data_IF_495172068893
#
_entry.id   IF_495172068893
#
_cell.length_a   1.000
_cell.length_b   1.000
_cell.length_c   1.000
_cell.angle_alpha   90.00
_cell.angle_beta   90.00
_cell.angle_gamma   90.00
#
_symmetry.space_group_name_H-M   'P 1'
#
loop_
_entity.id
_entity.type
_entity.pdbx_description
1 polymer ?
#
# COMPACT_ATOMS: atom_id res chain seq x y z
N UNK A 1 -8.58 9.53 -18.23
CA UNK A 1 -8.80 9.81 -16.34
C UNK A 1 -8.49 9.04 -15.63
N UNK A 2 -7.68 9.33 -14.34
CA UNK A 2 -7.12 8.42 -13.84
C UNK A 2 -8.16 7.92 -13.06
N UNK A 3 -8.29 6.78 -12.53
CA UNK A 3 -9.09 6.05 -11.62
C UNK A 3 -9.41 6.19 -10.54
N UNK A 4 -9.70 7.10 -9.78
CA UNK A 4 -9.76 6.85 -8.27
C UNK A 4 -10.40 5.72 -7.37
N UNK A 5 -9.86 5.48 -6.33
CA UNK A 5 -10.73 4.01 -5.95
C UNK A 5 -11.62 4.57 -4.50
N UNK A 6 -11.42 5.75 -4.70
CA UNK A 6 -12.31 6.43 -3.22
C UNK A 6 -12.03 8.16 -3.78
N UNK A 7 -12.90 8.63 -2.31
CA UNK A 7 -12.56 10.42 -2.59
C UNK A 7 -11.07 10.43 -2.63
N UNK A 8 -10.98 11.84 -2.91
CA UNK A 8 -10.04 12.69 -2.80
C UNK A 8 -9.87 13.08 -1.88
N UNK A 9 -8.99 12.90 -0.23
CA UNK A 9 -9.27 13.50 0.98
C UNK A 9 -9.07 15.11 1.11
N UNK A 10 -8.23 15.75 -0.23
CA UNK A 10 -8.04 17.30 0.17
C UNK A 10 -8.00 18.29 -1.36
N UNK A 11 -8.31 19.61 -0.79
CA UNK A 11 -8.57 20.63 -1.72
C UNK A 11 -7.25 20.94 -2.36
N UNK A 12 -5.90 20.38 -1.68
CA UNK A 12 -5.24 21.01 -2.23
C UNK A 12 -4.11 20.88 -3.80
N UNK A 13 -4.79 21.54 -4.42
CA UNK A 13 -5.11 21.18 -5.99
C UNK A 13 -3.61 20.81 -6.27
N UNK A 14 -2.47 21.29 -5.78
CA UNK A 14 -0.68 21.52 -6.58
C UNK A 14 -0.76 19.85 -6.29
N UNK A 15 -1.43 19.34 -5.04
CA UNK A 15 -0.98 17.51 -4.36
C UNK A 15 -1.80 16.76 -5.83
N UNK A 16 -2.97 17.27 -5.63
CA UNK A 16 -3.84 16.64 -6.69
C UNK A 16 -3.43 16.28 -8.24
N UNK A 17 -2.85 17.44 -8.46
CA UNK A 17 -2.52 17.38 -10.02
C UNK A 17 -0.76 16.72 -10.03
N UNK A 18 -0.16 16.16 -9.14
CA UNK A 18 0.87 16.03 -8.80
C UNK A 18 0.38 14.21 -9.10
N UNK A 19 -0.25 13.86 -7.97
CA UNK A 19 -0.67 12.72 -8.25
C UNK A 19 -1.23 12.19 -9.63
N UNK A 20 -1.67 13.49 -10.39
CA UNK A 20 -2.31 13.13 -11.66
C UNK A 20 -1.16 12.78 -12.64
N UNK A 21 -0.35 13.55 -12.57
CA UNK A 21 1.12 13.63 -13.64
C UNK A 21 1.70 11.96 -13.40
N UNK A 22 1.63 11.34 -11.91
CA UNK A 22 2.29 9.84 -11.92
C UNK A 22 1.34 9.17 -12.42
N UNK A 23 -0.03 9.49 -12.30
CA UNK A 23 -0.68 8.44 -12.71
C UNK A 23 -0.72 8.24 -14.07
N UNK A 24 -0.17 9.08 -14.62
CA UNK A 24 -0.19 9.45 -16.29
C UNK A 24 0.90 8.59 -16.86
N UNK A 25 2.35 9.00 -16.39
CA UNK A 25 3.40 7.97 -15.91
C UNK A 25 3.33 6.80 -15.90
N UNK A 26 3.12 6.47 -14.73
CA UNK A 26 2.58 4.72 -14.06
C UNK A 26 1.95 4.41 -14.40
N UNK A 27 0.74 4.10 -15.51
CA UNK A 27 -0.81 4.26 -15.67
C UNK A 27 -1.41 2.76 -14.82
N UNK A 28 -1.61 3.41 -13.64
CA UNK A 28 -1.95 2.04 -12.53
C UNK A 28 -3.37 1.62 -12.67
N UNK A 29 -3.38 0.40 -12.64
CA UNK A 29 -5.38 0.02 -12.50
C UNK A 29 -6.03 0.84 -12.02
N UNK A 30 -5.60 1.65 -10.76
CA UNK A 30 -6.31 2.92 -9.95
C UNK A 30 -5.48 3.75 -9.28
N UNK A 31 -6.03 4.54 -8.41
CA UNK A 31 -5.68 5.75 -7.06
C UNK A 31 -5.58 5.52 -5.88
N UNK A 32 -5.54 4.53 -4.96
CA UNK A 32 -6.29 4.73 -3.82
C UNK A 32 -5.66 5.74 -2.30
N UNK A 33 -6.53 6.72 -1.68
CA UNK A 33 -5.43 7.60 -0.78
C UNK A 33 -5.70 7.14 0.27
N UNK A 34 -5.06 6.68 0.67
CA UNK A 34 -4.66 6.34 2.10
C UNK A 34 -5.43 7.22 3.04
N UNK A 35 -6.17 6.48 4.50
CA UNK A 35 -6.69 7.46 5.28
C UNK A 35 -5.87 6.84 6.96
N UNK A 36 -5.24 5.85 6.42
CA UNK A 36 -4.80 5.83 7.38
C UNK A 36 -5.35 4.79 9.60
N UNK A 37 -7.06 4.80 8.44
CA UNK A 37 -7.61 4.00 9.82
C UNK A 37 -7.39 2.60 10.10
N UNK A 38 -7.09 2.10 10.97
CA UNK A 38 -7.57 0.77 11.52
C UNK A 38 -8.08 -0.19 10.55
N UNK A 39 -9.36 0.08 9.96
CA UNK A 39 -10.35 -0.61 9.06
C UNK A 39 -9.71 -0.96 7.32
N UNK A 40 -8.88 0.00 7.29
CA UNK A 40 -7.93 0.18 5.84
C UNK A 40 -6.34 -0.65 6.52
N UNK A 41 -5.76 -0.16 7.23
CA UNK A 41 -4.82 -1.56 8.01
C UNK A 41 -5.43 -2.55 7.44
N UNK A 42 -6.32 -3.10 8.30
CA UNK A 42 -7.19 -4.70 8.46
C UNK A 42 -7.06 -4.94 6.95
N UNK A 43 -8.17 -4.45 5.96
CA UNK A 43 -7.84 -4.69 4.45
C UNK A 43 -7.42 -4.76 3.86
N UNK A 44 -5.81 -4.14 3.90
CA UNK A 44 -4.48 -4.38 3.23
C UNK A 44 -4.31 -5.59 3.85
N UNK A 45 -3.94 -5.32 5.21
CA UNK A 45 -3.23 -6.66 5.49
C UNK A 45 -3.86 -8.44 5.19
N UNK A 46 -5.21 -8.12 5.32
CA UNK A 46 -5.99 -9.45 4.43
C UNK A 46 -5.83 -9.72 2.97
N UNK A 47 -5.34 -8.11 1.91
CA UNK A 47 -5.12 -8.44 0.89
C UNK A 47 -3.96 -9.07 0.78
N UNK A 48 -2.79 -8.53 1.62
CA UNK A 48 -1.32 -8.82 1.54
C UNK A 48 -1.40 -10.63 1.63
N UNK A 49 -2.20 -11.07 2.97
CA UNK A 49 -2.61 -12.35 3.19
C UNK A 49 -2.73 -13.39 2.16
N UNK A 50 -4.02 -12.99 1.33
CA UNK A 50 -4.57 -13.63 0.58
C UNK A 50 -3.48 -13.59 -1.23
N UNK A 51 -3.22 -12.81 -1.05
CA UNK A 51 -1.92 -12.53 -1.99
C UNK A 51 -0.90 -13.46 -2.22
N UNK A 52 -0.78 -14.12 -0.95
CA UNK A 52 0.53 -14.64 -0.35
C UNK A 52 1.72 -13.87 -0.01
N UNK A 53 1.76 -12.80 -0.12
CA UNK A 53 2.80 -11.83 0.01
C UNK A 53 3.26 -11.85 2.05
N UNK A 54 2.09 -11.98 2.27
CA UNK A 54 2.23 -12.24 3.85
C UNK A 54 1.46 -13.41 4.63
N UNK A 55 2.07 -14.14 5.78
CA UNK A 55 1.77 -14.94 6.58
C UNK A 55 1.01 -14.47 7.94
N UNK A 56 0.10 -14.98 8.28
CA UNK A 56 -1.09 -14.55 9.34
C UNK A 56 -0.41 -15.11 10.43
N UNK A 57 0.40 -14.69 11.56
CA UNK A 57 1.46 -15.04 12.84
C UNK A 57 -0.15 -15.76 13.77
N UNK A 58 0.19 -16.91 14.36
CA UNK A 58 -0.58 -17.22 15.69
C UNK A 58 -1.47 -16.26 16.12
N UNK A 59 -2.47 -15.69 16.22
CA UNK A 59 -3.22 -14.91 17.30
C UNK A 59 -3.58 -15.03 18.73
N UNK A 60 -2.86 -16.36 18.88
CA UNK A 60 -2.54 -16.34 20.88
C UNK A 60 -1.80 -15.95 21.06
N UNK A 61 -0.89 -15.95 20.73
CA UNK A 61 0.50 -15.08 20.74
C UNK A 61 1.14 -13.97 20.11
N UNK A 62 0.44 -14.21 18.98
CA UNK A 62 1.37 -12.80 18.67
C UNK A 62 0.18 -12.33 17.75
N UNK A 63 -1.16 -11.62 18.41
CA UNK A 63 -2.69 -11.09 17.75
C UNK A 63 -1.90 -10.17 16.70
N UNK A 64 -3.16 -10.18 16.03
CA UNK A 64 -2.67 -8.85 14.52
C UNK A 64 -1.52 -8.92 13.68
N UNK A 65 -0.34 -10.16 14.44
CA UNK A 65 0.60 -9.77 13.83
C UNK A 65 0.82 -10.33 12.06
N UNK A 66 1.34 -10.41 11.26
CA UNK A 66 1.69 -10.65 9.87
C UNK A 66 3.47 -10.48 9.50
N UNK A 67 3.52 -11.83 8.80
CA UNK A 67 5.33 -12.29 8.73
C UNK A 67 5.12 -11.70 7.15
N UNK A 68 6.34 -11.09 6.51
CA UNK A 68 6.69 -10.63 5.70
C UNK A 68 7.88 -11.60 5.02
N UNK A 69 8.23 -11.89 4.01
CA UNK A 69 9.61 -12.56 3.98
C UNK A 69 9.97 -11.38 2.11
N UNK A 70 11.08 -11.30 2.77
CA UNK A 70 11.68 -10.41 0.97
C UNK A 70 12.35 -11.08 0.13
N UNK A 71 12.68 -10.90 -1.19
CA UNK A 71 13.46 -11.24 -2.33
C UNK A 71 14.31 -11.33 -1.04
N UNK A 72 15.78 -12.56 -1.74
CA UNK A 72 17.15 -12.73 -0.64
C UNK A 72 18.01 -11.48 -1.59
N UNK A 73 17.48 -10.59 -2.42
CA UNK A 73 18.31 -9.42 -3.28
C UNK A 73 17.99 -8.10 -2.46
N UNK A 74 16.94 -8.05 -1.89
CA UNK A 74 16.28 -6.79 -1.13
C UNK A 74 16.56 -6.95 -0.02
N UNK A 75 17.22 -7.20 0.78
CA UNK A 75 17.45 -7.62 2.27
C UNK A 75 17.62 -6.12 3.29
N UNK A 76 18.63 -5.28 2.39
CA UNK A 76 18.99 -4.31 3.20
C UNK A 76 19.59 -2.84 2.19
N UNK A 77 19.64 -1.82 3.51
CA UNK A 77 19.64 -0.92 2.13
C UNK A 77 21.02 -0.53 1.06
N UNK A 78 20.84 -0.01 0.06
CA UNK A 78 21.77 -0.27 -0.88
C UNK A 78 23.04 1.63 -0.99
N UNK A 79 23.49 1.88 -0.18
CA UNK A 79 24.30 2.64 -0.16
C UNK A 79 24.77 3.40 -1.40
N UNK A 80 25.04 2.65 -2.03
CA UNK A 80 25.67 3.04 -3.71
C UNK A 80 24.50 3.94 -4.82
N UNK A 81 23.23 3.90 -3.97
CA UNK A 81 22.44 4.59 -4.97
C UNK A 81 20.91 5.12 -4.49
#
# INVERSE_FOLDING_TARGET
MVKHLNAIPTNHAKLVKWVEEWAELCEPNGVYWCDGTNTEYYALCEEMVQSGLATRLDSKLRPDCVLFRSDPSDVARVEAR
#
